data_IF_313067147604
#
_entry.id   IF_313067147604
#
_cell.length_a   1.000
_cell.length_b   1.000
_cell.length_c   1.000
_cell.angle_alpha   90.00
_cell.angle_beta   90.00
_cell.angle_gamma   90.00
#
_symmetry.space_group_name_H-M   'P 1'
#
loop_
_entity.id
_entity.type
_entity.pdbx_description
1 polymer ?
#
# COMPACT_ATOMS: atom_id res chain seq x y z
N UNK A 1 13.67 10.04 2.11
CA UNK A 1 13.55 9.35 2.49
C UNK A 1 13.69 7.39 1.52
N UNK A 2 14.20 6.51 2.03
CA UNK A 2 14.53 5.00 1.37
C UNK A 2 13.26 4.33 2.11
N UNK A 3 12.31 4.14 0.49
CA UNK A 3 11.09 3.46 1.11
C UNK A 3 11.06 2.32 0.42
N UNK A 4 10.73 1.54 1.15
CA UNK A 4 10.34 -0.57 0.78
C UNK A 4 8.78 -0.11 0.24
N UNK A 5 9.06 -0.87 -0.64
CA UNK A 5 7.32 -0.86 -1.34
C UNK A 5 7.40 -2.51 -1.53
N UNK A 6 6.25 -3.45 -1.00
CA UNK A 6 5.96 -4.61 -1.30
C UNK A 6 4.86 -5.00 -2.19
N UNK A 7 5.22 -5.24 -3.61
CA UNK A 7 4.32 -5.03 -4.87
C UNK A 7 4.06 -6.40 -5.32
N UNK A 8 3.43 -6.53 -6.58
CA UNK A 8 2.89 -7.92 -7.62
C UNK A 8 4.22 -6.93 -8.56
N UNK A 9 4.25 -5.80 -9.09
CA UNK A 9 5.22 -5.14 -10.05
C UNK A 9 6.29 -5.55 -10.12
N UNK A 10 6.92 -5.80 -11.50
CA UNK A 10 6.67 -5.87 -12.61
C UNK A 10 5.59 -6.63 -13.62
N UNK A 11 5.57 -7.39 -12.51
CA UNK A 11 4.74 -8.48 -13.71
C UNK A 11 3.19 -9.00 -14.05
N UNK A 12 2.29 -7.78 -13.08
CA UNK A 12 0.82 -8.00 -13.91
C UNK A 12 0.59 -7.24 -15.15
N UNK A 13 0.30 -7.88 -16.12
CA UNK A 13 -0.14 -7.11 -17.36
C UNK A 13 -1.59 -7.07 -17.08
N UNK A 14 -2.45 -7.38 -16.03
CA UNK A 14 -3.78 -6.18 -15.12
C UNK A 14 -3.76 -5.35 -14.68
N UNK A 15 -4.88 -5.00 -14.88
CA UNK A 15 -4.97 -3.27 -14.07
C UNK A 15 -4.20 -2.74 -13.14
N UNK A 16 -3.80 -3.97 -11.87
CA UNK A 16 -3.42 -3.42 -10.76
C UNK A 16 -1.33 -2.87 -11.43
N UNK A 17 -1.22 -3.77 -12.33
CA UNK A 17 0.16 -3.80 -12.78
C UNK A 17 0.44 -2.33 -12.92
N UNK A 18 -0.97 -1.56 -13.95
CA UNK A 18 -1.17 -0.23 -14.03
C UNK A 18 -1.04 0.29 -12.99
N UNK A 19 -1.43 0.13 -11.45
CA UNK A 19 -1.98 0.81 -10.51
C UNK A 19 -0.59 1.01 -9.60
N UNK A 20 0.04 0.10 -9.71
CA UNK A 20 1.51 -0.30 -8.86
C UNK A 20 2.32 0.31 -9.58
N UNK A 21 2.49 0.53 -10.89
CA UNK A 21 3.26 0.97 -11.88
C UNK A 21 2.95 3.00 -11.59
N UNK A 22 1.94 3.18 -11.40
CA UNK A 22 1.30 4.52 -11.25
C UNK A 22 2.23 4.56 -10.00
N UNK A 23 1.91 3.60 -9.45
CA UNK A 23 2.18 4.37 -7.28
C UNK A 23 3.59 4.51 -6.87
N UNK A 24 4.68 3.61 -7.85
CA UNK A 24 5.74 3.58 -8.00
C UNK A 24 6.45 4.89 -8.68
N UNK A 25 6.06 4.62 -9.86
CA UNK A 25 6.33 6.02 -10.79
C UNK A 25 5.95 7.95 -9.85
N UNK A 26 4.77 7.66 -9.17
CA UNK A 26 4.63 8.64 -8.78
C UNK A 26 5.43 8.93 -7.30
N UNK A 27 5.75 8.00 -6.38
CA UNK A 27 6.44 7.97 -5.61
C UNK A 27 8.07 8.38 -6.04
N UNK A 28 8.79 7.98 -7.00
CA UNK A 28 9.78 7.88 -8.08
C UNK A 28 9.79 9.35 -8.45
N UNK A 29 8.95 10.32 -8.17
CA UNK A 29 8.51 11.73 -9.14
C UNK A 29 8.72 12.65 -7.67
N UNK A 30 8.09 12.50 -5.94
CA UNK A 30 8.19 12.98 -5.06
C UNK A 30 9.71 13.54 -4.72
N UNK A 31 10.29 14.65 -4.32
CA UNK A 31 11.20 14.76 -3.55
C UNK A 31 11.49 14.46 -2.23
N UNK A 32 10.18 14.21 -1.74
CA UNK A 32 10.48 13.66 -0.33
C UNK A 32 11.25 12.05 -0.48
N UNK A 33 11.17 11.34 -1.89
CA UNK A 33 11.92 9.98 -1.49
C UNK A 33 12.90 9.69 -2.83
N UNK A 34 14.20 9.23 -1.74
CA UNK A 34 15.54 9.65 -2.73
C UNK A 34 15.85 7.91 -3.32
N UNK A 35 15.37 6.96 -2.68
CA UNK A 35 15.06 5.28 -3.05
C UNK A 35 14.08 5.00 -2.63
N UNK A 36 13.85 4.39 -4.00
CA UNK A 36 12.60 3.04 -3.67
C UNK A 36 13.35 1.68 -3.91
N UNK A 37 13.04 0.72 -2.81
CA UNK A 37 13.15 -0.39 -2.31
C UNK A 37 11.85 -1.26 -2.74
N UNK A 38 12.26 -1.92 -4.06
CA UNK A 38 11.13 -2.87 -4.03
C UNK A 38 11.00 -4.74 -3.97
N UNK A 39 9.97 -5.09 -3.14
CA UNK A 39 10.22 -6.15 -2.44
C UNK A 39 9.37 -6.90 -3.18
N UNK A 40 9.80 -7.70 -4.11
CA UNK A 40 9.32 -8.77 -5.25
C UNK A 40 9.63 -10.34 -4.83
N UNK A 41 8.55 -10.57 -5.98
CA UNK A 41 8.88 -12.19 -5.91
C UNK A 41 9.90 -12.67 -6.68
N UNK A 42 10.77 -13.95 -6.07
CA UNK A 42 11.91 -14.49 -6.24
C UNK A 42 12.36 -15.08 -8.15
N UNK A 43 10.89 -15.14 -8.11
CA UNK A 43 10.54 -15.87 -9.92
C UNK A 43 11.10 -15.27 -10.95
N UNK A 44 10.88 -13.71 -10.30
CA UNK A 44 10.73 -12.80 -12.28
C UNK A 44 11.73 -11.78 -11.91
N UNK A 45 12.68 -11.67 -10.97
CA UNK A 45 13.46 -10.78 -10.87
C UNK A 45 12.96 -8.87 -11.50
N UNK A 46 14.34 -8.54 -12.15
CA UNK A 46 14.41 -7.30 -12.37
C UNK A 46 13.49 -6.79 -14.06
N UNK A 47 13.27 -8.21 -14.69
CA UNK A 47 12.47 -7.92 -16.28
C UNK A 47 11.29 -7.16 -15.82
N UNK A 48 11.35 -6.17 -16.99
CA UNK A 48 10.06 -5.45 -17.19
C UNK A 48 10.13 -4.07 -16.32
N UNK A 49 11.11 -3.67 -15.36
CA UNK A 49 11.46 -2.31 -15.31
C UNK A 49 11.52 -1.43 -16.18
N UNK A 50 10.68 -0.71 -16.53
CA UNK A 50 11.18 0.47 -17.59
C UNK A 50 10.36 1.59 -16.90
N UNK A 51 10.73 3.21 -16.55
CA UNK A 51 10.21 4.00 -16.46
C UNK A 51 10.43 5.01 -17.28
N UNK A 52 10.42 5.76 -17.89
CA UNK A 52 10.59 6.90 -18.75
C UNK A 52 11.17 8.35 -17.92
N UNK A 53 10.38 8.21 -17.05
CA UNK A 53 10.74 9.56 -16.41
C UNK A 53 12.14 9.97 -15.70
N UNK A 54 12.52 10.58 -15.59
CA UNK A 54 13.82 10.89 -14.56
C UNK A 54 13.60 11.33 -13.34
N UNK A 55 13.93 10.12 -12.38
CA UNK A 55 13.22 10.43 -10.98
C UNK A 55 14.31 9.67 -9.66
N UNK A 56 13.71 9.49 -8.74
CA UNK A 56 14.85 8.87 -7.84
C UNK A 56 14.88 7.32 -8.03
N UNK A 57 16.56 6.50 -7.25
CA UNK A 57 16.49 5.22 -7.76
C UNK A 57 16.15 4.24 -7.37
N UNK A 58 15.69 3.13 -7.74
CA UNK A 58 15.22 1.83 -7.76
C UNK A 58 16.00 0.83 -7.67
N UNK A 59 15.79 0.28 -6.49
CA UNK A 59 16.34 -1.24 -5.81
C UNK A 59 15.36 -2.39 -6.41
N UNK A 60 15.95 -3.52 -6.32
CA UNK A 60 14.97 -4.55 -6.04
C UNK A 60 15.46 -5.74 -5.41
N UNK A 61 14.37 -5.95 -4.74
CA UNK A 61 14.85 -7.44 -3.35
C UNK A 61 13.66 -8.82 -4.01
N UNK A 62 14.34 -9.51 -4.48
CA UNK A 62 13.21 -10.78 -4.30
C UNK A 62 13.44 -11.63 -3.33
N UNK A 63 12.32 -11.63 -2.44
CA UNK A 63 12.15 -11.75 -1.19
C UNK A 63 11.07 -12.71 -0.56
N UNK A 64 10.33 -12.35 -1.97
CA UNK A 64 8.77 -14.16 -1.61
C UNK A 64 8.50 -14.93 -2.80
N UNK A 65 7.90 -15.73 -2.47
CA UNK A 65 7.13 -16.41 -3.41
C UNK A 65 6.22 -17.03 -3.87
N UNK A 66 5.33 -17.35 -4.65
CA UNK A 66 3.95 -17.64 -4.56
C UNK A 66 3.62 -18.95 -3.48
N UNK A 67 2.91 -18.96 -2.71
CA UNK A 67 2.36 -20.30 -2.10
C UNK A 67 3.52 -20.41 -0.74
N UNK A 68 4.24 -19.76 0.02
CA UNK A 68 4.97 -19.73 0.22
C UNK A 68 4.92 -19.95 2.02
N UNK A 69 5.12 -20.50 2.48
CA UNK A 69 4.62 -20.21 4.25
C UNK A 69 6.05 -19.24 5.21
N UNK A 70 6.97 -19.13 4.22
CA UNK A 70 8.19 -18.52 4.42
C UNK A 70 7.93 -16.95 4.34
N UNK A 71 6.71 -16.57 3.33
CA UNK A 71 6.76 -15.08 2.89
C UNK A 71 7.05 -13.72 4.02
N UNK A 72 6.36 -13.85 5.26
CA UNK A 72 5.99 -13.18 6.16
C UNK A 72 7.70 -13.16 6.82
N UNK A 73 8.50 -14.20 7.53
CA UNK A 73 9.44 -14.39 7.95
C UNK A 73 10.68 -13.78 7.03
N UNK A 74 10.49 -14.28 5.48
CA UNK A 74 11.81 -13.86 4.33
C UNK A 74 11.40 -12.14 4.24
N UNK A 75 10.44 -11.64 3.95
CA UNK A 75 10.06 -10.29 4.25
C UNK A 75 10.67 -9.72 5.26
N UNK A 76 10.56 -9.66 6.22
CA UNK A 76 10.51 -9.24 7.73
C UNK A 76 12.14 -9.10 7.50
N UNK A 77 12.67 -10.46 7.62
CA UNK A 77 14.60 -10.42 7.37
C UNK A 77 14.89 -8.86 5.75
N UNK A 78 14.25 -8.98 5.44
CA UNK A 78 14.67 -8.05 4.28
C UNK A 78 14.68 -6.81 4.20
N UNK A 79 13.42 -6.60 4.99
CA UNK A 79 13.29 -5.28 5.77
C UNK A 79 14.13 -4.96 6.65
N UNK A 80 14.21 -5.44 7.94
CA UNK A 80 15.58 -5.51 8.92
C UNK A 80 16.63 -5.06 8.12
N UNK A 81 17.16 -6.10 7.01
CA UNK A 81 18.66 -6.26 6.13
C UNK A 81 18.51 -4.45 5.54
N UNK A 82 17.68 -4.22 4.44
CA UNK A 82 17.94 -3.31 3.93
C UNK A 82 17.78 -1.72 4.55
N UNK A 83 16.95 -1.78 6.32
CA UNK A 83 16.32 -0.80 7.06
C UNK A 83 16.24 0.69 6.24
N UNK A 84 15.03 0.41 5.55
CA UNK A 84 14.03 1.37 4.84
C UNK A 84 13.48 2.78 6.20
N UNK A 85 13.38 3.65 6.02
CA UNK A 85 12.86 4.61 6.48
C UNK A 85 11.45 4.41 6.83
N UNK A 86 10.57 4.16 5.64
CA UNK A 86 9.26 3.52 5.67
C UNK A 86 9.26 2.60 5.02
N UNK A 87 7.92 1.70 4.87
CA UNK A 87 7.34 0.35 4.48
C UNK A 87 5.78 0.97 4.17
N UNK A 88 5.84 0.54 2.56
CA UNK A 88 4.35 0.83 1.88
C UNK A 88 3.83 -0.88 1.64
N UNK A 89 3.22 -0.87 1.92
CA UNK A 89 2.42 -2.75 1.53
C UNK A 89 1.55 -2.49 0.08
N UNK A 90 1.28 -2.77 -0.80
CA UNK A 90 0.60 -2.30 -1.86
C UNK A 90 -0.17 -4.17 -2.06
N UNK A 91 -1.32 -4.22 -1.01
CA UNK A 91 -1.51 -5.71 -0.56
C UNK A 91 -2.68 -5.81 -1.61
N UNK A 92 -2.74 -6.53 -1.87
CA UNK A 92 -3.74 -7.91 -2.58
C UNK A 92 -4.16 -9.03 -1.93
N UNK A 93 -4.94 -9.75 -1.87
CA UNK A 93 -5.26 -10.89 -1.02
C UNK A 93 -4.36 -12.25 -2.07
N UNK A 94 -4.87 -11.87 -3.45
CA UNK A 94 -4.09 -12.92 -4.67
C UNK A 94 -2.37 -12.94 -4.92
N UNK A 95 -1.59 -11.75 -3.91
CA UNK A 95 -0.40 -11.55 -4.33
C UNK A 95 0.12 -12.28 -3.98
N UNK A 96 -0.03 -12.94 -2.72
CA UNK A 96 1.12 -14.14 -2.18
C UNK A 96 0.81 -15.70 -2.76
N UNK A 97 -0.32 -15.75 -4.08
CA UNK A 97 -1.26 -17.23 -4.20
C UNK A 97 -2.30 -17.44 -3.62
N UNK A 98 -2.54 -18.83 -3.83
CA UNK A 98 -4.10 -19.67 -3.40
C UNK A 98 -3.72 -20.29 -1.85
N UNK A 99 -2.40 -20.30 -1.58
CA UNK A 99 -2.37 -21.33 -0.05
C UNK A 99 -2.84 -19.98 0.91
N UNK A 100 -3.93 -20.09 1.62
CA UNK A 100 -4.50 -19.23 2.14
C UNK A 100 -3.84 -19.23 3.83
N UNK A 101 -3.09 -19.70 4.27
CA UNK A 101 -2.34 -20.02 5.33
C UNK A 101 -0.98 -19.07 5.00
N UNK A 102 -0.15 -19.52 3.96
CA UNK A 102 0.59 -18.58 3.90
C UNK A 102 0.17 -17.39 3.50
N UNK A 103 -1.08 -16.64 2.78
CA UNK A 103 -1.43 -15.48 2.88
C UNK A 103 -1.34 -14.87 4.22
N UNK A 104 -2.21 -15.60 5.05
CA UNK A 104 -2.40 -14.87 6.51
C UNK A 104 -0.98 -14.97 6.98
N UNK A 105 0.44 -15.42 7.30
CA UNK A 105 1.33 -15.25 7.51
C UNK A 105 1.71 -13.84 6.80
N UNK A 106 1.41 -13.43 6.18
CA UNK A 106 2.22 -12.02 5.51
C UNK A 106 1.82 -10.87 6.34
N UNK A 107 0.80 -11.20 7.03
CA UNK A 107 -0.37 -10.33 7.78
C UNK A 107 0.63 -9.88 9.11
N UNK A 108 1.79 -10.79 9.89
CA UNK A 108 2.58 -10.61 10.52
C UNK A 108 3.65 -9.61 10.40
N UNK A 109 3.92 -9.32 9.26
CA UNK A 109 5.02 -7.84 8.70
C UNK A 109 4.63 -6.91 9.12
N UNK A 110 3.75 -6.26 8.76
CA UNK A 110 2.90 -5.03 9.44
C UNK A 110 3.78 -4.99 11.00
N UNK A 111 2.89 -6.18 11.57
CA UNK A 111 3.13 -6.07 13.14
C UNK A 111 4.88 -6.21 13.63
N UNK A 112 5.35 -6.62 12.60
CA UNK A 112 7.02 -6.92 12.48
C UNK A 112 7.56 -5.20 12.53
N UNK A 113 6.76 -4.37 11.90
CA UNK A 113 7.28 -3.58 11.31
C UNK A 113 7.03 -2.48 12.13
N UNK A 114 6.00 -2.28 12.80
CA UNK A 114 5.48 -1.33 14.26
C UNK A 114 6.28 -2.05 15.47
N UNK A 115 6.52 -3.42 15.51
CA UNK A 115 7.31 -4.01 16.51
C UNK A 115 9.00 -3.25 16.43
N UNK A 116 9.59 -3.25 15.07
CA UNK A 116 10.77 -2.90 14.92
C UNK A 116 10.69 -0.64 14.67
N UNK A 117 9.88 -0.41 15.04
CA UNK A 117 9.71 1.18 15.13
C UNK A 117 9.86 1.48 13.89
N UNK A 118 9.30 0.89 12.80
CA UNK A 118 9.67 1.19 11.12
C UNK A 118 8.04 1.74 10.63
N UNK A 119 8.04 2.99 10.28
CA UNK A 119 6.84 3.67 10.23
C UNK A 119 6.06 2.68 8.74
N UNK A 120 4.80 2.46 8.72
CA UNK A 120 4.22 1.52 7.31
C UNK A 120 3.00 1.77 7.41
N UNK A 121 2.55 1.85 5.78
CA UNK A 121 1.36 2.10 5.71
C UNK A 121 0.74 0.83 4.40
N UNK A 122 -0.92 0.32 4.96
CA UNK A 122 -1.10 -0.88 3.83
C UNK A 122 -1.90 -0.07 2.93
N UNK A 123 -1.73 -0.04 1.80
CA UNK A 123 -2.92 -0.03 0.57
C UNK A 123 -2.96 -1.44 0.50
N UNK A 124 -5.11 -1.08 0.76
CA UNK A 124 -5.62 -2.60 0.51
C UNK A 124 -6.41 -2.47 -0.45
N UNK A 125 -6.04 -3.14 -1.54
CA UNK A 125 -7.44 -2.83 -2.74
C UNK A 125 -8.26 -3.67 -2.51
N UNK A 126 -8.82 -4.50 -1.67
CA UNK A 126 -9.83 -5.54 -1.80
C UNK A 126 -9.63 -6.06 -0.24
N UNK A 127 -10.66 -6.49 0.64
CA UNK A 127 -10.62 -6.39 1.70
C UNK A 127 -11.85 -7.89 1.45
N UNK A 128 -11.42 -9.06 2.37
CA UNK A 128 -12.39 -9.85 2.02
C UNK A 128 -13.21 -9.70 2.87
N UNK A 129 -14.34 -10.28 3.20
CA UNK A 129 -15.47 -10.38 4.43
C UNK A 129 -15.31 -12.02 4.92
N UNK A 130 -14.65 -11.73 5.97
CA UNK A 130 -14.41 -13.00 7.15
C UNK A 130 -16.36 -13.37 7.59
N UNK A 131 -17.42 -12.56 7.22
CA UNK A 131 -18.55 -13.27 7.40
C UNK A 131 -19.15 -14.07 6.54
N UNK A 132 -18.66 -13.65 5.45
CA UNK A 132 -18.65 -14.70 4.12
C UNK A 132 -18.22 -16.60 4.58
N UNK A 133 -16.92 -16.58 5.30
CA UNK A 133 -16.45 -17.72 5.39
C UNK A 133 -16.65 -18.13 6.76
N UNK A 134 -16.83 -19.97 7.12
CA UNK A 134 -16.53 -20.52 8.16
C UNK A 134 -15.55 -21.14 8.17
N UNK A 135 -15.42 -21.73 9.81
CA UNK A 135 -14.08 -22.47 10.79
C UNK A 135 -12.93 -21.59 10.38
N UNK A 136 -12.03 -22.77 10.20
CA UNK A 136 -10.49 -22.28 9.54
C UNK A 136 -10.69 -21.51 8.63
N UNK A 137 -11.26 -21.01 8.24
CA UNK A 137 -11.07 -19.93 7.13
C UNK A 137 -11.47 -18.51 7.83
N UNK A 138 -12.42 -18.34 8.49
CA UNK A 138 -12.96 -17.43 9.33
C UNK A 138 -11.93 -16.85 9.97
N UNK A 139 -11.36 -17.84 10.65
CA UNK A 139 -10.50 -17.85 11.61
C UNK A 139 -9.17 -17.20 11.52
N UNK A 140 -8.44 -17.80 10.10
CA UNK A 140 -7.76 -17.11 9.06
C UNK A 140 -7.32 -16.11 8.93
N UNK A 141 -8.57 -15.35 8.18
CA UNK A 141 -8.97 -14.03 7.95
C UNK A 141 -9.12 -13.04 8.72
N UNK A 142 -9.60 -13.46 9.74
CA UNK A 142 -9.59 -12.19 11.20
C UNK A 142 -8.58 -12.46 11.55
N UNK A 143 -7.83 -13.43 11.58
CA UNK A 143 -6.20 -12.92 12.40
C UNK A 143 -5.33 -12.38 11.67
N UNK A 144 -5.68 -12.66 9.81
CA UNK A 144 -4.91 -11.60 9.37
C UNK A 144 -5.32 -9.91 8.73
N UNK A 145 -6.15 -9.98 9.38
CA UNK A 145 -7.19 -8.60 9.45
C UNK A 145 -6.58 -8.15 10.87
N UNK A 146 -6.36 -8.12 12.05
CA UNK A 146 -6.20 -8.18 13.02
C UNK A 146 -4.43 -7.81 12.88
N UNK A 147 -3.67 -8.73 12.05
CA UNK A 147 -2.43 -8.61 12.13
C UNK A 147 -2.38 -6.70 10.99
N UNK A 148 -2.76 -6.80 9.89
CA UNK A 148 -2.60 -6.32 8.50
C UNK A 148 -2.90 -4.66 9.64
N UNK A 149 -4.04 -4.19 10.46
CA UNK A 149 -4.69 -3.15 10.76
C UNK A 149 -3.50 -2.59 11.66
N UNK A 150 -2.50 -3.16 11.99
CA UNK A 150 -1.87 -2.92 13.18
C UNK A 150 -0.62 -1.81 12.47
N UNK A 151 -0.44 -1.53 10.84
CA UNK A 151 -0.32 -0.54 10.31
C UNK A 151 -0.23 0.98 10.69
N UNK A 152 1.07 1.75 10.94
CA UNK A 152 0.25 3.18 11.16
C UNK A 152 -0.79 3.68 10.00
N UNK A 153 -1.06 3.62 9.18
CA UNK A 153 -1.90 4.11 8.70
C UNK A 153 -2.61 2.84 7.74
N UNK A 154 -4.03 2.53 7.25
CA UNK A 154 -4.22 2.07 6.33
C UNK A 154 -5.21 2.79 5.14
N UNK A 155 -4.78 2.48 4.03
CA UNK A 155 -5.61 3.07 2.96
C UNK A 155 -6.60 2.35 2.49
N UNK A 156 -7.80 2.37 2.09
CA UNK A 156 -8.87 1.34 1.31
C UNK A 156 -9.19 1.87 -0.25
N UNK A 157 -9.64 1.23 -0.88
CA UNK A 157 -10.10 1.40 -2.17
C UNK A 157 -11.62 1.46 -2.22
N UNK A 158 -11.60 0.82 -1.32
CA UNK A 158 -13.91 0.52 -0.90
C UNK A 158 -14.38 1.77 0.27
N UNK A 159 -15.19 2.49 -0.02
CA UNK A 159 -16.07 3.27 0.80
C UNK A 159 -16.56 2.35 2.28
N UNK A 160 -17.24 0.80 1.56
CA UNK A 160 -17.69 -0.25 2.60
C UNK A 160 -16.75 -0.92 3.21
N UNK A 161 -15.29 -1.22 3.05
CA UNK A 161 -14.17 -1.30 3.27
C UNK A 161 -13.51 -0.69 4.21
N UNK A 162 -13.77 0.51 4.41
CA UNK A 162 -13.70 1.70 5.09
C UNK A 162 -14.38 1.42 6.59
N UNK A 163 -15.52 1.31 6.20
CA UNK A 163 -16.90 1.77 7.15
C UNK A 163 -16.86 0.22 8.39
N UNK A 164 -16.86 -0.91 7.87
CA UNK A 164 -16.93 -2.55 8.09
C UNK A 164 -15.51 -2.64 8.83
N UNK A 165 -14.74 -2.01 8.43
CA UNK A 165 -12.97 -1.99 9.67
C UNK A 165 -12.86 -1.15 10.33
N UNK A 166 -13.21 -0.17 10.04
CA UNK A 166 -13.75 0.91 11.38
C UNK A 166 -14.65 0.63 12.38
N UNK A 167 -15.56 -0.58 12.17
CA UNK A 167 -16.88 -0.72 12.62
C UNK A 167 -16.15 -2.00 13.86
N UNK A 168 -15.80 -2.90 12.88
CA UNK A 168 -15.37 -4.69 13.61
C UNK A 168 -14.17 -4.28 14.19
N UNK A 169 -13.24 -3.63 13.84
CA UNK A 169 -12.35 -3.71 15.00
C UNK A 169 -11.59 -2.49 15.48
N UNK A 170 -12.63 -1.19 15.97
CA UNK A 170 -12.81 -0.03 16.46
C UNK A 170 -11.27 0.63 16.19
N UNK A 171 -10.84 0.71 14.85
CA UNK A 171 -9.65 1.85 14.45
C UNK A 171 -10.04 2.91 13.60
N UNK A 172 -8.82 4.30 14.11
CA UNK A 172 -9.33 5.23 13.50
C UNK A 172 -7.94 5.70 12.51
N UNK A 173 -7.03 4.46 12.40
CA UNK A 173 -5.70 5.21 11.51
C UNK A 173 -6.09 4.34 10.35
N UNK A 174 -7.20 4.55 9.86
CA UNK A 174 -7.21 4.06 8.16
C UNK A 174 -8.43 5.09 7.48
N UNK A 175 -7.95 4.85 5.82
CA UNK A 175 -8.43 6.21 4.83
C UNK A 175 -8.87 5.25 3.48
N UNK A 176 -10.58 6.08 3.43
CA UNK A 176 -10.65 5.51 1.77
C UNK A 176 -10.30 6.89 1.00
N UNK A 177 -9.89 5.68 -0.01
CA UNK A 177 -8.57 6.90 -1.64
C UNK A 177 -9.44 6.16 -2.95
N UNK A 178 -10.13 6.15 -3.68
CA UNK A 178 -10.74 5.54 -4.42
C UNK A 178 -9.87 4.96 -5.43
N UNK A 179 -10.00 3.59 -6.27
CA UNK A 179 -9.22 3.41 -7.18
C UNK A 179 -9.70 3.49 -8.50
N UNK A 180 -8.79 4.59 -8.91
CA UNK A 180 -9.39 5.47 -10.40
C UNK A 180 -8.86 3.96 -11.43
N UNK A 181 -9.77 3.47 -12.35
CA UNK A 181 -9.45 2.77 -13.55
C UNK A 181 -8.75 3.91 -14.68
N UNK A 182 -8.09 2.95 -15.92
CA UNK A 182 -7.38 4.29 -17.09
C UNK A 182 -8.85 3.97 -17.96
N UNK A 183 -9.13 5.00 -18.36
CA UNK A 183 -10.00 5.53 -19.47
C UNK A 183 -9.00 5.64 -20.57
N UNK A 184 -9.24 4.72 -22.08
CA UNK A 184 -8.12 4.54 -22.76
C UNK A 184 -8.46 5.84 -23.20
N UNK A 185 -7.50 6.47 -24.06
CA UNK A 185 -7.26 7.33 -24.71
C UNK A 185 -8.29 7.17 -25.84
N UNK A 186 -9.13 8.36 -26.21
CA UNK A 186 -9.83 7.73 -27.19
C UNK A 186 -11.43 7.41 -26.65
N UNK A 187 -12.02 7.42 -25.79
CA UNK A 187 -13.24 6.41 -24.89
C UNK A 187 -13.99 8.22 -24.54
N UNK A 188 -14.77 8.50 -25.42
CA UNK A 188 -15.98 9.77 -24.90
C UNK A 188 -16.29 9.49 -23.93
N UNK A 189 -16.46 10.59 -22.67
CA UNK A 189 -16.56 10.22 -21.28
C UNK A 189 -18.45 10.20 -21.57
N UNK A 190 -18.89 11.03 -21.91
CA UNK A 190 -20.04 11.41 -22.40
C UNK A 190 -21.18 9.68 -23.14
N UNK A 191 -20.23 9.02 -23.47
CA UNK A 191 -20.61 7.66 -23.67
C UNK A 191 -20.63 6.57 -22.81
N UNK A 192 -20.22 6.92 -21.60
CA UNK A 192 -19.91 5.79 -20.67
C UNK A 192 -21.44 6.70 -19.20
N UNK A 193 -21.95 7.73 -19.14
CA UNK A 193 -23.12 7.93 -19.05
C UNK A 193 -24.74 7.60 -19.35
N UNK A 194 -24.51 7.43 -20.34
CA UNK A 194 -25.48 6.41 -21.33
C UNK A 194 -25.62 4.99 -21.36
N UNK A 195 -24.51 4.24 -20.67
CA UNK A 195 -24.91 2.98 -19.63
C UNK A 195 -24.96 2.77 -18.23
N UNK A 196 -26.22 3.20 -17.69
CA UNK A 196 -27.09 2.49 -16.72
C UNK A 196 -26.68 1.04 -16.10
N UNK A 197 -25.84 0.53 -16.68
CA UNK A 197 -25.58 -0.79 -16.38
C UNK A 197 -23.93 -0.80 -16.18
N UNK A 198 -23.46 -1.01 -15.19
CA UNK A 198 -22.36 -1.81 -14.50
C UNK A 198 -22.12 -1.42 -13.32
N UNK A 199 -23.00 -2.16 -12.10
CA UNK A 199 -23.80 -1.28 -10.90
C UNK A 199 -22.39 -2.58 -10.48
N UNK A 200 -21.60 -3.42 -11.01
CA UNK A 200 -20.57 -4.44 -10.27
C UNK A 200 -18.91 -4.47 -10.90
N UNK A 201 -18.99 -3.38 -11.12
CA UNK A 201 -17.69 -2.86 -11.12
C UNK A 201 -17.41 -1.83 -9.86
N UNK A 202 -16.34 -2.24 -8.76
CA UNK A 202 -16.69 -1.07 -8.01
C UNK A 202 -15.39 0.16 -8.57
N UNK A 203 -16.52 0.95 -8.39
CA UNK A 203 -15.82 2.66 -8.24
C UNK A 203 -15.89 3.69 -9.51
N UNK A 204 -16.96 4.09 -10.39
CA UNK A 204 -16.56 4.89 -10.89
C UNK A 204 -17.42 6.18 -10.54
N UNK A 205 -16.91 6.79 -9.23
CA UNK A 205 -17.75 7.80 -8.60
C UNK A 205 -17.16 8.93 -9.01
N UNK A 206 -18.43 9.52 -10.04
CA UNK A 206 -18.40 10.75 -10.78
C UNK A 206 -18.30 11.32 -9.34
N UNK A 207 -16.84 12.43 -9.19
CA UNK A 207 -16.81 13.51 -8.57
C UNK A 207 -17.21 14.61 -9.57
N UNK A 208 -18.39 15.39 -9.23
CA UNK A 208 -18.93 16.62 -10.24
C UNK A 208 -17.43 16.84 -10.99
N UNK A 209 -17.50 16.76 -12.16
CA UNK A 209 -16.71 17.81 -12.90
C UNK A 209 -17.44 18.77 -13.98
N UNK A 210 -17.53 20.19 -12.61
CA UNK A 210 -17.59 21.45 -13.54
C UNK A 210 -16.37 22.48 -12.95
N UNK A 211 -15.29 22.74 -13.31
CA UNK A 211 -14.59 23.28 -13.54
C UNK A 211 -13.12 23.13 -13.52
N UNK A 212 -12.11 23.17 -14.52
CA UNK A 212 -10.35 23.14 -14.73
C UNK A 212 -9.78 22.20 -14.42
N UNK A 213 -9.87 21.16 -15.55
CA UNK A 213 -8.92 20.32 -15.60
C UNK A 213 -8.65 19.68 -17.02
N UNK A 214 -8.06 20.79 -17.55
CA UNK A 214 -7.28 20.59 -19.12
C UNK A 214 -6.07 19.99 -18.57
N UNK A 215 -5.72 18.75 -18.99
CA UNK A 215 -4.23 18.12 -19.34
C UNK A 215 -4.04 17.06 -18.13
N UNK A 216 -4.60 17.02 -17.15
CA UNK A 216 -4.55 15.50 -16.01
C UNK A 216 -5.56 14.49 -16.46
N UNK A 217 -5.41 13.49 -16.77
CA UNK A 217 -6.48 12.05 -16.30
C UNK A 217 -6.53 11.41 -14.79
N UNK A 218 -7.86 12.24 -14.81
CA UNK A 218 -8.34 11.61 -13.34
C UNK A 218 -7.70 10.88 -12.54
N UNK A 219 -7.05 9.57 -12.93
CA UNK A 219 -6.42 8.70 -12.55
C UNK A 219 -5.31 8.61 -11.78
N UNK A 220 -4.44 10.23 -12.08
CA UNK A 220 -3.38 10.41 -11.94
C UNK A 220 -3.44 11.02 -10.71
N UNK A 221 -4.72 11.62 -10.33
CA UNK A 221 -5.33 12.81 -9.51
C UNK A 221 -5.26 11.51 -7.92
N UNK A 222 -5.96 10.51 -8.17
CA UNK A 222 -6.08 9.43 -7.39
C UNK A 222 -4.96 9.02 -6.69
N UNK A 223 -3.91 8.81 -7.70
CA UNK A 223 -2.36 8.37 -7.46
C UNK A 223 -1.88 9.21 -6.33
N UNK A 224 -2.05 10.29 -7.05
CA UNK A 224 -0.97 11.29 -6.68
C UNK A 224 -1.65 11.81 -5.14
N UNK A 225 -2.86 11.24 -4.63
CA UNK A 225 -3.46 12.00 -3.53
C UNK A 225 -2.96 10.65 -2.56
N UNK A 226 -2.78 9.26 -2.79
CA UNK A 226 -2.12 8.32 -2.17
C UNK A 226 -0.49 8.21 -2.08
N UNK A 227 -0.09 8.63 -2.71
CA UNK A 227 1.32 9.34 -2.37
C UNK A 227 1.48 10.23 -1.76
N UNK A 228 0.87 11.50 -1.81
CA UNK A 228 0.54 12.57 -0.80
C UNK A 228 0.50 12.26 0.46
N UNK A 229 -0.99 11.72 0.79
CA UNK A 229 -1.43 10.72 1.54
C UNK A 229 0.19 10.12 2.69
N UNK A 230 0.57 9.25 1.80
CA UNK A 230 1.86 8.34 2.48
C UNK A 230 2.90 9.06 2.80
N UNK A 231 3.34 9.98 2.04
CA UNK A 231 4.47 11.00 1.80
C UNK A 231 4.50 12.04 3.22
N UNK A 232 3.24 12.56 3.47
CA UNK A 232 2.75 13.33 4.64
C UNK A 232 2.40 12.90 5.99
N UNK A 233 2.45 11.47 5.93
CA UNK A 233 2.07 10.65 7.18
C UNK A 233 3.54 10.01 7.42
N UNK A 234 4.72 9.79 6.60
CA UNK A 234 5.51 9.42 6.99
C UNK A 234 6.66 10.42 7.36
N UNK A 235 6.32 12.07 7.24
CA UNK A 235 7.02 13.47 7.66
C UNK A 235 6.19 13.52 8.86
N UNK A 236 5.45 13.13 9.32
CA UNK A 236 4.62 13.46 10.46
C UNK A 236 5.06 12.40 11.67
N UNK A 237 5.20 11.12 10.94
CA UNK A 237 5.69 10.43 11.72
C UNK A 237 7.31 10.31 12.25
N UNK A 238 7.77 10.47 11.54
CA UNK A 238 9.33 11.02 11.54
C UNK A 238 9.57 12.66 12.52
N UNK A 239 8.40 13.57 12.60
CA UNK A 239 8.63 14.18 13.31
C UNK A 239 8.29 14.02 14.79
N UNK A 240 7.31 13.02 14.94
CA UNK A 240 6.41 12.37 16.21
C UNK A 240 7.72 11.81 17.11
N UNK A 241 8.63 11.05 16.06
CA UNK A 241 9.38 10.17 16.58
C UNK A 241 10.69 11.11 17.12
N UNK A 242 11.01 11.62 16.14
CA UNK A 242 12.30 12.62 16.53
C UNK A 242 11.87 13.89 18.11
N UNK A 243 10.90 14.34 18.20
CA UNK A 243 10.22 14.67 19.29
C UNK A 243 10.35 13.90 20.66
N UNK A 244 10.17 12.44 20.33
CA UNK A 244 10.77 11.53 21.55
C UNK A 244 11.80 11.71 21.97
N UNK A 245 12.60 11.26 20.43
CA UNK A 245 14.21 11.34 20.95
C UNK A 245 15.04 12.30 21.23
N UNK A 246 14.96 13.53 20.80
CA UNK A 246 15.11 15.24 21.87
C UNK A 246 14.84 15.03 23.05
N UNK A 247 13.39 14.12 23.49
CA UNK A 247 12.77 14.67 24.69
C UNK A 247 13.44 13.95 25.80
N UNK A 248 13.59 12.60 25.17
CA UNK A 248 14.47 11.49 25.95
C UNK A 248 16.05 11.59 26.15
N UNK A 249 16.91 12.45 25.24
CA UNK A 249 18.13 12.51 25.36
C UNK A 249 18.20 13.82 25.96
N UNK A 250 17.68 14.71 26.22
CA UNK A 250 17.43 16.10 27.05
C UNK A 250 17.19 15.68 28.49
N UNK A 251 16.35 15.21 28.56
CA UNK A 251 15.99 13.75 30.15
C UNK A 251 17.35 13.43 30.56
N UNK A 252 17.98 12.64 29.82
CA UNK A 252 18.93 12.06 29.86
C UNK A 252 20.71 12.40 30.18
N UNK A 253 20.61 13.45 30.03
CA UNK A 253 22.07 15.09 29.97
C UNK A 253 21.83 15.77 31.31
N UNK A 254 20.62 15.47 32.29
CA UNK A 254 20.50 16.19 32.98
C UNK A 254 20.53 15.68 35.14
N UNK A 255 21.13 14.24 34.60
CA UNK A 255 21.54 13.61 36.10
C UNK A 255 22.76 12.59 35.90
N UNK A 256 24.02 13.42 35.63
CA UNK A 256 25.67 13.16 36.37
C UNK A 256 26.25 14.53 36.75
N UNK A 257 26.52 14.40 38.16
CA UNK A 257 27.04 15.19 38.85
C UNK A 257 27.12 16.59 38.18
#
# INVERSE_FOLDING_TARGET
MRLAIITTYPISKDALGDYAYQLIKHFRLSEAVSEIILLTNKRYGRNGLFFTETGCRILVKDCWSLNSLSNGFSISITINDIKPDAVVFDYRESMFGENKIANTLVGLVPVFCRLKGIPNINIWHQVEDENQFESIRKFLLKQFNKWMITANHIIVTNLYDEQRLRENYNINNISFVPQCINIPEGLNVSQLTKLNRISNFGGIIGYDTTEELSGKTEKSISIIKVVDVCVNMFENLAKTETGLYDKKVSQITLKTS
#
